data_IF_426797551059
#
_entry.id   IF_426797551059
#
_cell.length_a   1.000
_cell.length_b   1.000
_cell.length_c   1.000
_cell.angle_alpha   90.00
_cell.angle_beta   90.00
_cell.angle_gamma   90.00
#
_symmetry.space_group_name_H-M   'P 1'
#
loop_
_entity.id
_entity.type
_entity.pdbx_description
1 polymer ?
#
# COMPACT_ATOMS: atom_id res chain seq x y z
N UNK A 1 -2.39 12.77 39.18
CA UNK A 1 -1.94 13.44 37.73
C UNK A 1 -2.45 12.66 36.56
N UNK A 2 -3.82 12.49 36.55
CA UNK A 2 -4.92 13.34 36.24
C UNK A 2 -4.71 13.78 34.42
N UNK A 3 -5.68 12.53 34.12
CA UNK A 3 -5.79 12.20 32.45
C UNK A 3 -6.02 13.65 31.19
N UNK A 4 -5.98 14.57 32.11
CA UNK A 4 -5.79 15.82 30.74
C UNK A 4 -4.31 16.03 29.94
N UNK A 5 -3.43 15.97 30.75
CA UNK A 5 -1.78 16.00 29.99
C UNK A 5 -2.15 14.84 28.80
N UNK A 6 -2.41 13.62 29.43
CA UNK A 6 -2.62 12.68 28.38
C UNK A 6 -3.39 12.98 27.06
N UNK A 7 -4.46 13.57 27.23
CA UNK A 7 -5.40 14.07 25.78
C UNK A 7 -4.67 14.95 25.34
N UNK A 8 -3.94 16.26 25.95
CA UNK A 8 -3.33 16.72 25.29
C UNK A 8 -1.68 16.01 24.38
N UNK A 9 -1.63 15.20 25.18
CA UNK A 9 -0.52 15.05 24.45
C UNK A 9 -1.04 13.84 23.42
N UNK A 10 -1.72 13.26 22.96
CA UNK A 10 -2.55 11.89 22.70
C UNK A 10 -3.20 13.23 21.09
N UNK A 11 -3.87 14.38 21.42
CA UNK A 11 -4.13 15.44 20.22
C UNK A 11 -3.07 16.03 19.90
N UNK A 12 -2.08 15.92 20.10
CA UNK A 12 -0.86 16.54 19.83
C UNK A 12 -0.47 16.08 18.64
N UNK A 13 -0.02 14.77 19.08
CA UNK A 13 0.40 13.03 17.71
C UNK A 13 -0.82 13.44 17.20
N UNK A 14 -2.11 13.48 17.27
CA UNK A 14 -2.93 13.18 16.28
C UNK A 14 -2.76 14.51 15.37
N UNK A 15 -2.44 15.78 15.49
CA UNK A 15 -2.53 16.79 14.49
C UNK A 15 -1.19 17.12 13.96
N UNK A 16 0.55 15.95 14.65
CA UNK A 16 1.36 16.05 14.00
C UNK A 16 1.30 15.05 12.66
N UNK A 17 0.66 13.66 12.81
CA UNK A 17 0.01 13.08 12.38
C UNK A 17 -0.75 13.22 10.97
N UNK A 18 -1.68 13.95 10.91
CA UNK A 18 -2.35 14.79 10.31
C UNK A 18 -1.85 15.68 9.36
N UNK A 19 -0.85 16.56 9.99
CA UNK A 19 0.13 17.16 9.06
C UNK A 19 1.43 16.34 8.42
N UNK A 20 2.00 15.36 8.45
CA UNK A 20 3.01 14.87 8.20
C UNK A 20 2.01 14.56 6.58
N UNK A 21 1.35 13.41 6.94
CA UNK A 21 0.21 12.81 6.24
C UNK A 21 -0.35 13.80 5.23
N UNK A 22 -0.72 14.97 5.40
CA UNK A 22 -0.74 15.81 4.23
C UNK A 22 0.28 16.45 3.57
N UNK A 23 1.40 16.60 3.79
CA UNK A 23 2.96 17.23 3.34
C UNK A 23 3.24 15.84 2.73
N UNK A 24 2.90 14.37 3.12
CA UNK A 24 3.61 13.50 2.53
C UNK A 24 2.80 13.26 0.89
N UNK A 25 1.36 13.18 1.05
CA UNK A 25 0.42 13.43 0.17
C UNK A 25 0.98 14.93 -1.19
N UNK A 26 1.27 15.98 -0.58
CA UNK A 26 1.89 16.77 -1.36
C UNK A 26 2.99 16.58 -2.15
N UNK A 27 4.23 15.73 -1.99
CA UNK A 27 5.47 15.62 -2.09
C UNK A 27 5.95 14.13 -2.72
N UNK A 28 4.80 13.31 -2.12
CA UNK A 28 5.14 12.23 -2.82
C UNK A 28 4.72 11.51 -4.22
N UNK A 29 5.19 10.92 -4.90
CA UNK A 29 4.95 10.46 -6.24
C UNK A 29 4.20 9.26 -5.95
N UNK A 30 3.34 8.61 -6.88
CA UNK A 30 2.47 6.96 -6.65
C UNK A 30 3.37 6.30 -6.20
N UNK A 31 4.50 6.46 -6.59
CA UNK A 31 5.29 5.00 -5.89
C UNK A 31 5.91 4.71 -4.60
N UNK A 32 6.03 5.87 -3.85
CA UNK A 32 6.28 6.39 -2.53
C UNK A 32 4.94 6.03 -1.80
N UNK A 33 3.53 6.77 -2.26
CA UNK A 33 2.53 6.77 -1.46
C UNK A 33 2.11 5.44 -1.36
N UNK A 34 2.38 4.58 -2.43
CA UNK A 34 2.34 2.80 -2.16
C UNK A 34 3.26 2.04 -1.28
N UNK A 35 5.03 2.11 -1.30
CA UNK A 35 5.65 1.75 -0.11
C UNK A 35 5.01 2.40 1.07
N UNK A 36 5.12 3.84 1.36
CA UNK A 36 4.60 4.06 2.49
C UNK A 36 3.08 3.37 3.16
N UNK A 37 1.92 3.07 2.56
CA UNK A 37 0.95 2.57 2.36
C UNK A 37 1.40 0.85 2.86
N UNK A 38 2.05 0.30 1.81
CA UNK A 38 2.73 -0.94 2.64
C UNK A 38 2.89 -1.49 3.99
N UNK A 39 3.96 -0.20 4.02
CA UNK A 39 4.58 -0.27 5.19
C UNK A 39 3.80 -0.39 6.51
N UNK A 40 2.70 0.55 6.39
CA UNK A 40 1.57 0.94 7.91
C UNK A 40 0.99 0.03 7.52
N UNK A 41 0.43 -0.60 6.89
CA UNK A 41 -0.04 -1.84 6.45
C UNK A 41 0.44 -2.87 7.50
N UNK A 42 1.78 -3.62 6.87
CA UNK A 42 2.76 -4.14 7.57
C UNK A 42 3.18 -3.98 9.06
N UNK A 43 2.83 -2.52 9.50
CA UNK A 43 3.26 -2.76 10.93
C UNK A 43 1.87 -2.73 12.03
N UNK A 44 0.42 -2.20 11.00
CA UNK A 44 -0.68 -2.61 11.95
C UNK A 44 -0.79 -3.92 12.10
N UNK A 45 -0.62 -4.94 11.19
CA UNK A 45 -0.27 -6.29 11.73
C UNK A 45 0.22 -6.71 12.31
N UNK A 46 1.54 -6.43 12.12
CA UNK A 46 2.38 -6.91 13.53
C UNK A 46 1.99 -6.08 14.86
N UNK A 47 1.39 -5.41 14.85
CA UNK A 47 0.60 -5.09 15.90
C UNK A 47 -0.79 -5.70 16.26
N UNK A 48 -1.10 -6.85 15.71
CA UNK A 48 -2.27 -7.73 15.82
C UNK A 48 -3.54 -6.84 15.15
N UNK A 49 -3.52 -6.11 14.51
CA UNK A 49 -5.04 -5.17 13.85
C UNK A 49 -5.55 -6.16 12.93
N UNK A 50 -6.58 -6.33 12.89
CA UNK A 50 -7.35 -7.57 12.41
C UNK A 50 -7.13 -6.94 10.39
N UNK A 51 -6.56 -7.81 9.92
CA UNK A 51 -6.83 -7.91 8.25
C UNK A 51 -7.32 -7.01 7.66
N UNK A 52 -9.30 -7.11 7.85
CA UNK A 52 -10.50 -7.33 7.52
C UNK A 52 -10.74 -5.77 8.19
N UNK A 53 -10.20 -5.14 9.02
CA UNK A 53 -10.35 -3.73 9.52
C UNK A 53 -9.61 -2.87 8.81
N UNK A 54 -8.53 -3.71 8.93
CA UNK A 54 -7.39 -2.41 7.52
C UNK A 54 -8.20 -2.65 6.01
N UNK A 55 -8.43 -3.73 5.34
CA UNK A 55 -8.98 -3.72 4.31
C UNK A 55 -10.69 -2.69 4.28
N UNK A 56 -11.50 -2.88 5.25
CA UNK A 56 -12.54 -2.22 5.09
C UNK A 56 -11.78 -0.39 5.07
N UNK A 57 -10.85 0.07 5.79
CA UNK A 57 -10.62 1.22 5.89
C UNK A 57 -9.86 1.77 4.45
N UNK A 58 -9.26 0.72 3.84
CA UNK A 58 -8.30 1.09 2.43
C UNK A 58 -9.80 0.97 1.43
N UNK A 59 -10.70 0.55 1.22
CA UNK A 59 -11.80 0.43 0.55
C UNK A 59 -12.56 1.66 1.06
N UNK A 60 -12.84 2.04 2.56
CA UNK A 60 -13.51 3.71 2.41
C UNK A 60 -12.35 4.50 1.77
N UNK A 61 -10.67 4.61 2.10
CA UNK A 61 -10.46 5.79 1.49
C UNK A 61 -9.73 5.60 0.27
N UNK A 62 -10.06 4.65 -0.19
CA UNK A 62 -10.11 4.11 -1.89
C UNK A 62 -10.80 5.51 -2.80
N UNK A 63 -12.58 4.77 -2.57
CA UNK A 63 -14.06 6.04 -2.61
C UNK A 63 -14.15 7.13 -2.20
N UNK A 64 -13.15 7.45 -1.29
CA UNK A 64 -12.82 8.97 -0.89
C UNK A 64 -12.07 9.51 -2.07
N UNK A 65 -10.94 8.69 -2.20
CA UNK A 65 -9.27 9.34 -2.80
C UNK A 65 -9.42 9.51 -4.19
N UNK A 66 -10.15 8.37 -4.95
CA UNK A 66 -10.78 7.87 -6.17
C UNK A 66 -11.09 7.58 -6.79
N UNK A 67 -12.53 8.58 -6.30
CA UNK A 67 -13.95 8.50 -6.79
C UNK A 67 -14.09 7.85 -8.16
N UNK A 68 -13.30 8.03 -9.44
CA UNK A 68 -13.81 8.21 -10.62
C UNK A 68 -13.59 6.09 -10.72
N UNK A 69 -12.42 5.94 -10.34
CA UNK A 69 -12.38 4.31 -10.49
C UNK A 69 -12.00 3.27 -8.84
N UNK A 70 -12.45 3.72 -8.25
CA UNK A 70 -12.11 3.23 -6.49
C UNK A 70 -11.75 1.61 -6.58
N UNK A 71 -11.17 1.07 -5.71
CA UNK A 71 -10.71 -0.40 -5.37
C UNK A 71 -11.44 -0.69 -4.34
N UNK A 72 -11.56 -1.91 -4.36
CA UNK A 72 -11.99 -2.76 -3.07
C UNK A 72 -11.13 -3.72 -2.19
N UNK A 73 -10.85 -3.69 -1.24
CA UNK A 73 -9.70 -4.87 -0.98
C UNK A 73 -10.57 -5.94 0.55
N UNK A 74 -9.97 -6.74 0.54
CA UNK A 74 -10.04 -7.86 1.55
C UNK A 74 -8.97 -8.30 2.38
N UNK A 75 -9.05 -8.55 3.59
CA UNK A 75 -8.45 -8.73 4.59
C UNK A 75 -6.83 -10.20 3.87
N UNK A 76 -6.93 -10.89 2.89
CA UNK A 76 -6.21 -11.30 2.33
C UNK A 76 -5.43 -10.84 1.59
N UNK A 77 -6.01 -9.00 1.12
CA UNK A 77 -4.98 -8.62 0.24
C UNK A 77 -4.12 -8.05 1.32
N UNK A 78 -4.12 -7.02 2.49
CA UNK A 78 -3.54 -6.76 3.36
C UNK A 78 -2.62 -7.66 3.74
N UNK A 79 -2.52 -9.06 3.80
CA UNK A 79 -1.56 -10.14 4.06
C UNK A 79 -0.84 -10.11 2.79
N UNK A 80 -1.19 -10.39 1.63
CA UNK A 80 -0.69 -9.96 0.70
C UNK A 80 0.31 -8.94 0.47
N UNK A 81 0.10 -8.04 0.51
CA UNK A 81 0.81 -6.43 0.81
C UNK A 81 1.85 -6.56 2.09
N UNK A 82 1.31 -6.98 2.89
CA UNK A 82 2.26 -7.21 3.86
C UNK A 82 3.81 -8.25 3.85
N UNK A 83 3.23 -9.15 3.35
CA UNK A 83 4.34 -9.86 2.74
C UNK A 83 5.31 -9.78 1.61
N UNK A 84 4.91 -9.10 0.35
CA UNK A 84 5.45 -8.58 -0.47
C UNK A 84 6.54 -7.29 0.06
N UNK A 85 5.99 -6.26 0.99
CA UNK A 85 7.11 -5.49 1.92
C UNK A 85 7.70 -6.01 2.50
N UNK A 86 7.58 -7.29 3.03
CA UNK A 86 8.43 -8.06 3.76
C UNK A 86 9.74 -8.37 2.82
N UNK A 87 8.96 -9.24 1.70
CA UNK A 87 10.19 -9.60 0.91
C UNK A 87 11.09 -8.37 0.61
N UNK A 88 10.82 -7.04 0.50
CA UNK A 88 11.33 -6.17 -0.10
C UNK A 88 12.45 -5.26 0.91
N UNK A 89 12.75 -6.04 2.15
CA UNK A 89 13.18 -5.44 3.35
C UNK A 89 14.93 -4.95 3.34
N UNK A 90 15.72 -5.46 2.47
CA UNK A 90 16.78 -5.84 2.83
C UNK A 90 17.43 -5.68 1.19
N UNK A 91 16.67 -5.86 -0.24
CA UNK A 91 16.85 -5.61 -1.01
C UNK A 91 15.64 -5.87 -2.10
N UNK A 92 15.25 -5.28 -3.17
CA UNK A 92 13.48 -5.63 -3.87
C UNK A 92 13.64 -7.33 -4.10
N UNK A 93 12.74 -7.50 -4.20
CA UNK A 93 12.08 -9.19 -4.74
C UNK A 93 12.34 -8.73 -6.15
N UNK A 94 11.67 -8.04 -7.18
CA UNK A 94 11.47 -7.53 -8.58
C UNK A 94 11.90 -6.41 -8.55
N UNK A 95 13.88 -6.82 -8.98
CA UNK A 95 14.59 -5.67 -9.58
C UNK A 95 14.10 -5.38 -11.08
N UNK A 96 14.95 -4.13 -10.88
CA UNK A 96 14.24 -3.57 -12.36
C UNK A 96 14.82 -4.14 -13.79
N UNK A 97 16.20 -4.72 -13.26
CA UNK A 97 16.63 -5.20 -14.37
C UNK A 97 16.06 -6.57 -14.86
N UNK A 98 15.15 -6.94 -14.14
CA UNK A 98 14.47 -8.29 -14.35
C UNK A 98 13.02 -7.68 -15.28
N UNK A 99 12.30 -7.52 -14.60
CA UNK A 99 10.86 -6.57 -15.04
C UNK A 99 11.17 -6.02 -16.72
N UNK A 100 12.01 -5.25 -16.63
CA UNK A 100 12.03 -5.21 -18.04
C UNK A 100 11.78 -6.14 -19.08
N UNK A 101 13.19 -7.10 -19.45
CA UNK A 101 12.96 -8.50 -19.84
C UNK A 101 11.77 -9.08 -19.52
N UNK A 102 11.08 -9.28 -18.85
CA UNK A 102 9.79 -10.29 -18.57
C UNK A 102 9.00 -9.54 -19.26
N UNK A 103 8.20 -8.34 -18.97
CA UNK A 103 7.61 -7.19 -19.74
C UNK A 103 7.57 -7.55 -21.48
N UNK A 104 9.06 -8.17 -21.68
CA UNK A 104 8.94 -7.70 -23.12
C UNK A 104 8.87 -9.54 -23.95
N UNK A 105 9.08 -10.56 -23.27
CA UNK A 105 9.33 -11.89 -23.23
C UNK A 105 7.73 -11.93 -23.20
N UNK A 106 6.97 -11.84 -22.32
CA UNK A 106 5.52 -11.95 -22.07
C UNK A 106 4.83 -11.66 -23.23
N UNK A 107 4.80 -9.94 -24.24
CA UNK A 107 4.29 -9.58 -25.03
C UNK A 107 5.06 -10.75 -25.90
N UNK A 108 5.60 -10.38 -26.25
CA UNK A 108 5.90 -11.47 -27.64
C UNK A 108 5.22 -12.96 -27.83
N UNK A 109 5.55 -13.73 -26.31
CA UNK A 109 4.57 -14.63 -26.49
C UNK A 109 2.85 -15.27 -26.68
N UNK A 110 2.49 -13.75 -26.01
CA UNK A 110 0.93 -12.84 -26.20
C UNK A 110 0.85 -13.02 -27.43
N UNK A 111 1.72 -12.53 -28.48
CA UNK A 111 1.39 -11.98 -30.07
C UNK A 111 1.73 -13.34 -30.67
N UNK A 112 2.52 -14.31 -30.36
CA UNK A 112 2.82 -15.59 -30.84
C UNK A 112 1.56 -16.58 -30.57
N UNK A 113 1.29 -16.19 -29.42
CA UNK A 113 -0.28 -17.16 -29.05
C UNK A 113 -1.87 -16.62 -29.67
N UNK A 114 -1.62 -15.87 -30.76
CA UNK A 114 -2.93 -15.00 -31.42
C UNK A 114 -2.67 -15.67 -32.76
N UNK A 115 -1.35 -15.83 -33.29
CA UNK A 115 -0.92 -16.16 -34.35
C UNK A 115 -1.28 -17.68 -34.82
N UNK A 116 -1.22 -18.62 -33.40
CA UNK A 116 -1.35 -20.50 -33.71
C UNK A 116 -2.80 -20.56 -33.32
N UNK A 117 -4.13 -19.89 -33.01
CA UNK A 117 -5.19 -19.75 -33.44
C UNK A 117 -6.20 -19.21 -34.19
N UNK A 118 -6.32 -19.55 -35.28
CA UNK A 118 -7.55 -19.10 -36.20
C UNK A 118 -8.64 -19.43 -35.65
#
# INVERSE_FOLDING_TARGET
MTGNIQKIADGARAIADGAVDGWEELTSNQTDRTGHAAARIASALANGVDPDVLALQATKNSRKNNPDAPQVFFGSDMLTIASFYSANRTRSAMPKKQIGPLIRQQKAADADSQVVHP
#
